data_IF_127853273934
#
_entry.id   IF_127853273934
#
_cell.length_a   1.000
_cell.length_b   1.000
_cell.length_c   1.000
_cell.angle_alpha   90.00
_cell.angle_beta   90.00
_cell.angle_gamma   90.00
#
_symmetry.space_group_name_H-M   'P 1'
#
loop_
_entity.id
_entity.type
_entity.pdbx_description
1 polymer ?
#
# COMPACT_ATOMS: atom_id res chain seq x y z
N UNK A 1 -0.26 -7.59 2.38
CA UNK A 1 0.36 -6.68 3.39
C UNK A 1 1.17 -7.41 4.69
N UNK A 2 0.41 -8.92 4.69
CA UNK A 2 0.56 -10.05 5.43
C UNK A 2 1.04 -11.35 5.13
N UNK A 3 2.11 -11.97 5.70
CA UNK A 3 2.33 -13.28 4.65
C UNK A 3 1.65 -14.67 4.42
N UNK A 4 0.25 -13.97 4.89
CA UNK A 4 -0.52 -15.33 5.46
C UNK A 4 -1.27 -15.92 3.76
N UNK A 5 -1.08 -16.64 3.58
CA UNK A 5 -1.53 -17.00 1.91
C UNK A 5 -0.86 -16.75 1.30
N UNK A 6 0.52 -15.86 1.25
CA UNK A 6 1.21 -15.52 0.39
C UNK A 6 1.64 -16.45 -0.69
N UNK A 7 1.53 -17.80 -1.37
CA UNK A 7 2.02 -18.55 -2.00
C UNK A 7 0.76 -18.89 -2.70
N UNK A 8 -0.20 -19.06 -1.98
CA UNK A 8 -1.59 -18.74 -2.90
C UNK A 8 -1.90 -17.62 -3.51
N UNK A 9 -2.03 -16.49 -3.12
CA UNK A 9 -2.11 -15.10 -4.15
C UNK A 9 -1.09 -15.29 -5.13
N UNK A 10 -0.42 -15.51 -4.82
CA UNK A 10 0.99 -15.60 -6.07
C UNK A 10 0.43 -16.88 -6.88
N UNK A 11 0.28 -17.82 -6.94
CA UNK A 11 -0.43 -18.46 -7.84
C UNK A 11 -1.56 -18.11 -8.55
N UNK A 12 -2.10 -16.86 -8.31
CA UNK A 12 -3.51 -16.52 -8.91
C UNK A 12 -2.97 -15.05 -9.95
N UNK A 13 -1.76 -14.60 -9.70
CA UNK A 13 -1.14 -13.46 -10.21
C UNK A 13 -0.50 -13.68 -11.88
N UNK A 14 -1.67 -12.70 -13.04
CA UNK A 14 -0.98 -12.92 -14.12
C UNK A 14 0.76 -12.70 -14.66
N UNK A 15 1.08 -12.96 -15.41
CA UNK A 15 2.87 -13.06 -15.71
C UNK A 15 3.04 -11.78 -15.80
N UNK A 16 2.61 -10.39 -15.74
CA UNK A 16 3.15 -9.26 -15.93
C UNK A 16 2.75 -8.55 -14.54
N UNK A 17 2.47 -8.88 -13.59
CA UNK A 17 1.96 -8.60 -12.23
C UNK A 17 2.82 -7.19 -11.62
N UNK A 18 2.54 -6.57 -10.90
CA UNK A 18 2.26 -5.32 -10.22
C UNK A 18 2.31 -6.07 -8.74
N UNK A 19 3.76 -6.32 -8.42
CA UNK A 19 3.45 -7.02 -6.59
C UNK A 19 3.78 -6.06 -5.64
N UNK A 20 2.93 -5.34 -4.95
CA UNK A 20 3.11 -4.34 -3.61
C UNK A 20 3.13 -5.50 -2.14
N UNK A 21 4.59 -5.66 -1.85
CA UNK A 21 4.56 -6.14 -0.40
C UNK A 21 5.29 -5.04 0.76
N UNK A 22 4.10 -5.57 1.76
CA UNK A 22 4.59 -4.67 3.04
C UNK A 22 5.78 -5.71 3.34
N UNK A 23 6.88 -5.14 3.54
CA UNK A 23 8.35 -5.35 4.03
C UNK A 23 8.78 -5.67 5.27
N UNK A 24 8.09 -4.58 6.16
CA UNK A 24 7.81 -5.03 7.73
C UNK A 24 7.46 -6.39 8.15
N UNK A 25 6.25 -6.92 7.42
CA UNK A 25 5.52 -8.20 7.66
C UNK A 25 6.29 -9.54 6.73
N UNK A 26 6.88 -9.28 5.48
CA UNK A 26 7.11 -10.25 4.72
C UNK A 26 8.83 -10.46 4.12
N UNK A 27 9.44 -11.05 4.92
CA UNK A 27 10.98 -11.21 4.75
C UNK A 27 11.09 -11.67 3.68
N UNK A 28 10.69 -12.65 3.01
CA UNK A 28 10.80 -13.59 1.62
C UNK A 28 9.43 -13.82 0.81
N UNK A 29 9.01 -13.50 -0.30
CA UNK A 29 8.58 -13.48 -1.62
C UNK A 29 9.16 -14.34 -2.62
N UNK A 30 9.06 -15.65 -3.17
CA UNK A 30 9.29 -15.85 -4.60
C UNK A 30 8.59 -15.13 -5.51
N UNK A 31 9.26 -13.88 -6.42
CA UNK A 31 8.86 -13.31 -7.41
C UNK A 31 8.89 -14.33 -8.59
N UNK A 32 8.04 -14.01 -9.42
CA UNK A 32 8.19 -14.74 -10.91
C UNK A 32 8.59 -13.64 -11.87
N UNK A 33 9.35 -14.56 -13.04
CA UNK A 33 9.83 -13.34 -14.04
C UNK A 33 8.80 -13.03 -14.93
N UNK A 34 9.12 -11.36 -15.07
CA UNK A 34 7.86 -10.76 -15.76
C UNK A 34 7.25 -9.95 -14.69
N UNK A 35 7.57 -10.20 -13.21
CA UNK A 35 6.75 -9.38 -12.02
C UNK A 35 7.32 -8.28 -11.87
N UNK A 36 6.69 -7.13 -11.64
CA UNK A 36 7.20 -5.96 -11.18
C UNK A 36 6.78 -5.79 -9.23
N UNK A 37 7.94 -6.10 -8.68
CA UNK A 37 7.88 -6.34 -7.18
C UNK A 37 8.24 -4.99 -6.27
N UNK A 38 7.28 -4.27 -5.68
CA UNK A 38 7.67 -3.11 -4.97
C UNK A 38 7.46 -3.92 -3.64
N UNK A 39 8.37 -3.45 -2.88
CA UNK A 39 8.79 -3.94 -1.80
C UNK A 39 8.95 -2.54 -0.68
N UNK A 40 7.87 -1.81 0.19
CA UNK A 40 8.20 -1.22 1.51
C UNK A 40 7.73 -1.54 2.76
N UNK A 41 8.38 -0.92 3.36
CA UNK A 41 7.94 -1.70 4.88
C UNK A 41 6.71 -0.60 5.27
N UNK A 42 5.81 -0.87 4.83
CA UNK A 42 4.20 -0.18 5.12
C UNK A 42 3.42 0.43 6.50
N UNK A 43 3.89 -1.09 7.09
CA UNK A 43 3.51 -0.67 8.30
C UNK A 43 4.16 0.05 9.14
N UNK A 44 5.57 0.12 9.57
CA UNK A 44 7.06 0.56 9.77
C UNK A 44 6.42 2.56 9.58
N UNK A 45 6.51 2.81 8.22
CA UNK A 45 6.06 3.94 7.73
C UNK A 45 5.25 4.51 8.35
N UNK A 46 3.88 3.53 8.37
CA UNK A 46 2.67 4.36 9.09
C UNK A 46 2.54 4.50 10.48
N UNK A 47 3.59 3.55 11.29
CA UNK A 47 3.93 3.77 12.86
C UNK A 47 4.28 5.13 12.64
N UNK A 48 5.71 5.19 12.44
CA UNK A 48 6.73 6.33 12.28
C UNK A 48 6.36 7.63 12.24
N UNK A 49 5.64 7.44 10.95
CA UNK A 49 5.21 9.03 10.12
C UNK A 49 4.33 9.27 10.93
N UNK A 50 2.63 8.25 11.29
CA UNK A 50 1.46 8.97 11.31
C UNK A 50 1.17 8.29 12.76
N UNK A 51 2.17 7.84 13.68
CA UNK A 51 1.89 7.37 15.13
C UNK A 51 0.74 5.93 15.36
N UNK A 52 0.44 5.18 13.91
CA UNK A 52 -0.25 4.57 14.10
C UNK A 52 -0.46 3.53 12.58
N UNK A 53 -0.35 1.93 13.30
CA UNK A 53 0.55 1.51 12.43
C UNK A 53 -1.50 0.98 11.53
N UNK A 54 -2.33 1.34 12.10
CA UNK A 54 -3.14 1.39 11.23
C UNK A 54 -3.80 1.62 10.41
N UNK A 55 -3.14 2.64 9.58
CA UNK A 55 -2.68 3.40 8.76
C UNK A 55 -2.05 2.65 7.53
N UNK A 56 -1.56 1.60 7.70
CA UNK A 56 -0.39 1.17 6.96
C UNK A 56 -1.04 0.97 5.40
N UNK A 57 -2.53 0.58 5.44
CA UNK A 57 -3.01 0.21 4.58
C UNK A 57 -3.36 1.60 3.22
N UNK A 58 -3.33 2.40 4.12
CA UNK A 58 -3.44 4.16 3.19
C UNK A 58 -2.06 4.45 2.42
N UNK A 59 -0.99 3.94 3.48
CA UNK A 59 0.45 4.36 2.95
C UNK A 59 0.62 3.04 1.36
N UNK A 60 0.12 2.19 1.57
CA UNK A 60 -0.22 0.96 0.68
C UNK A 60 -0.60 1.61 -0.66
N UNK A 61 -2.25 2.24 -0.52
CA UNK A 61 -2.95 2.64 -1.12
C UNK A 61 -2.12 3.92 -1.90
N UNK A 62 -1.64 4.56 -1.41
CA UNK A 62 -0.66 5.77 -2.13
C UNK A 62 0.00 5.55 -3.14
N UNK A 63 1.08 4.32 -2.76
CA UNK A 63 2.21 3.46 -3.11
C UNK A 63 1.17 2.81 -4.84
N UNK A 64 0.48 2.58 -4.28
CA UNK A 64 0.17 1.65 -5.73
C UNK A 64 -0.43 2.97 -6.44
N UNK A 65 -1.29 3.58 -6.22
CA UNK A 65 -2.10 5.21 -7.23
C UNK A 65 -0.79 5.70 -7.53
N UNK A 66 0.56 6.04 -7.63
CA UNK A 66 1.58 6.56 -7.95
C UNK A 66 2.21 6.07 -8.73
N UNK A 67 2.76 4.27 -7.89
CA UNK A 67 3.08 3.30 -9.17
C UNK A 67 2.15 3.02 -11.07
N UNK A 68 1.49 2.80 -10.40
CA UNK A 68 0.09 2.75 -11.41
C UNK A 68 -0.79 3.39 -12.40
N UNK A 69 -1.10 4.83 -11.53
CA UNK A 69 -1.52 6.13 -11.99
C UNK A 69 -2.58 5.82 -12.71
N UNK A 70 -3.31 4.85 -12.29
CA UNK A 70 -4.98 4.32 -12.42
C UNK A 70 -6.06 5.42 -12.31
N UNK A 71 -5.88 6.28 -11.11
CA UNK A 71 -6.75 7.22 -10.53
C UNK A 71 -6.34 8.41 -10.11
N UNK A 72 -6.64 9.64 -10.27
CA UNK A 72 -5.68 10.93 -9.57
C UNK A 72 -5.90 10.66 -8.18
N UNK A 73 -5.08 11.19 -7.48
CA UNK A 73 -4.54 11.19 -6.40
C UNK A 73 -5.64 11.92 -5.39
N UNK A 74 -6.17 13.22 -6.28
CA UNK A 74 -7.28 14.42 -5.75
C UNK A 74 -8.64 13.35 -5.40
N UNK A 75 -8.89 12.54 -6.24
CA UNK A 75 -10.28 11.76 -5.93
C UNK A 75 -10.35 10.89 -5.03
N UNK A 76 -9.19 10.39 -4.23
CA UNK A 76 -9.06 9.02 -3.41
C UNK A 76 -8.92 10.05 -2.32
N UNK A 77 -8.22 10.91 -2.14
CA UNK A 77 -8.27 11.64 -0.92
C UNK A 77 -10.10 12.55 -0.21
N UNK A 78 -10.64 12.43 -1.80
CA UNK A 78 -11.93 13.58 -1.62
C UNK A 78 -12.80 12.15 -0.52
N UNK A 79 -12.46 10.58 -1.89
CA UNK A 79 -13.19 9.62 -1.58
C UNK A 79 -12.77 9.29 0.14
N UNK A 80 -11.46 9.37 0.91
CA UNK A 80 -11.41 9.03 2.02
C UNK A 80 -11.87 9.87 3.11
N UNK A 81 -12.10 11.40 2.67
CA UNK A 81 -13.33 12.50 3.75
C UNK A 81 -14.90 11.86 3.49
N UNK A 82 -15.34 11.37 2.51
CA UNK A 82 -16.93 10.90 2.69
C UNK A 82 -16.75 9.47 3.07
N UNK A 83 -15.91 8.79 3.05
CA UNK A 83 -15.32 7.08 3.33
C UNK A 83 -15.42 7.00 4.86
N UNK A 84 -14.39 7.60 5.49
CA UNK A 84 -13.89 7.31 6.63
C UNK A 84 -14.49 7.94 7.70
N UNK A 85 -14.88 7.31 8.63
CA UNK A 85 -14.81 8.53 10.10
C UNK A 85 -14.24 9.94 10.48
N UNK A 86 -14.64 10.90 10.56
CA UNK A 86 -14.15 12.10 10.46
C UNK A 86 -12.82 12.42 11.64
N UNK A 87 -13.14 11.66 12.40
CA UNK A 87 -12.04 11.89 13.66
C UNK A 87 -10.14 11.05 12.95
N UNK A 88 -11.04 10.17 11.61
CA UNK A 88 -9.64 9.49 11.22
C UNK A 88 -9.40 10.07 10.05
N UNK A 89 -10.06 11.10 9.41
CA UNK A 89 -9.54 11.79 7.95
C UNK A 89 -8.33 11.97 7.83
N UNK A 90 -7.87 12.66 8.55
CA UNK A 90 -6.55 13.44 8.85
C UNK A 90 -5.40 12.14 8.78
N UNK A 91 -5.36 11.38 9.49
CA UNK A 91 -4.36 10.41 9.66
C UNK A 91 -4.19 9.52 8.40
N UNK A 92 -5.52 9.34 8.26
CA UNK A 92 -5.49 8.31 6.60
C UNK A 92 -5.15 8.95 5.65
N UNK A 93 -5.59 10.48 5.43
CA UNK A 93 -5.02 11.22 4.33
C UNK A 93 -2.94 11.69 4.36
N UNK A 94 -3.10 11.82 5.57
CA UNK A 94 -1.53 11.72 5.96
C UNK A 94 -1.16 10.66 5.22
N UNK A 95 -1.61 9.41 5.94
CA UNK A 95 -0.52 8.08 5.19
C UNK A 95 -0.64 8.11 4.08
N UNK A 96 -1.77 7.94 2.88
CA UNK A 96 -1.84 7.88 1.62
C UNK A 96 -0.88 9.25 0.85
N UNK A 97 -0.72 10.46 1.26
CA UNK A 97 0.26 10.98 0.65
C UNK A 97 1.62 11.15 0.88
N UNK A 98 1.83 10.13 2.36
CA UNK A 98 3.53 9.46 1.95
C UNK A 98 3.31 8.26 0.88
N UNK A 99 2.67 7.69 1.22
CA UNK A 99 2.31 6.32 0.26
C UNK A 99 2.80 7.07 -1.38
N UNK A 100 2.00 8.14 -1.97
CA UNK A 100 2.29 8.85 -2.65
C UNK A 100 4.00 9.31 -3.83
N UNK A 101 4.57 9.40 -2.45
CA UNK A 101 5.61 9.86 -2.32
C UNK A 101 7.13 8.60 -2.40
N UNK A 102 6.15 7.43 -2.34
CA UNK A 102 7.01 5.92 -2.57
C UNK A 102 7.82 5.43 -3.28
N UNK A 103 9.08 5.26 -3.43
CA UNK A 103 9.76 4.53 -5.09
C UNK A 103 9.42 3.35 -5.28
#
# INVERSE_FOLDING_TARGET
MYPFRLSKYAEMLNDNALVFLDSTHVSRFPGKQGWKVYRQPYTDIAYREVGSARVANMVALGHVVARTNLVKPEHVEDTIGDVVPSKWVEANIRAFRIGLRLS
#
